data_IF_337028414244
#
_entry.id   IF_337028414244
#
_cell.length_a   1.000
_cell.length_b   1.000
_cell.length_c   1.000
_cell.angle_alpha   90.00
_cell.angle_beta   90.00
_cell.angle_gamma   90.00
#
_symmetry.space_group_name_H-M   'P 1'
#
loop_
_entity.id
_entity.type
_entity.pdbx_description
1 polymer ?
#
# COMPACT_ATOMS: atom_id res chain seq x y z
N UNK A 1 1.97 -17.86 -28.26
CA UNK A 1 0.70 -16.97 -27.91
C UNK A 1 0.40 -17.20 -26.56
N UNK A 2 1.23 -16.44 -25.50
CA UNK A 2 0.98 -16.61 -23.87
C UNK A 2 -0.13 -15.02 -23.89
N UNK A 3 -1.24 -15.79 -23.70
CA UNK A 3 -2.38 -14.87 -22.66
C UNK A 3 -1.83 -13.89 -21.49
N UNK A 4 -1.29 -13.05 -21.47
CA UNK A 4 -1.27 -11.97 -20.39
C UNK A 4 -2.81 -11.95 -19.63
N UNK A 5 -2.89 -12.97 -18.60
CA UNK A 5 -3.80 -12.88 -17.61
C UNK A 5 -3.17 -11.49 -16.86
N UNK A 6 -3.77 -10.80 -17.53
CA UNK A 6 -3.92 -9.27 -17.12
C UNK A 6 -4.32 -8.52 -15.52
N UNK A 7 -3.81 -7.62 -15.35
CA UNK A 7 -3.89 -7.04 -14.34
C UNK A 7 -5.51 -6.91 -14.18
N UNK A 8 -6.23 -6.15 -15.11
CA UNK A 8 -7.49 -6.30 -15.52
C UNK A 8 -8.46 -7.25 -14.86
N UNK A 9 -7.91 -8.09 -14.38
CA UNK A 9 -9.55 -9.17 -13.50
C UNK A 9 -9.05 -8.77 -12.20
N UNK A 10 -7.79 -8.02 -11.32
CA UNK A 10 -8.31 -8.18 -10.17
C UNK A 10 -8.91 -6.91 -9.55
N UNK A 11 -8.79 -5.69 -10.39
CA UNK A 11 -9.68 -4.42 -10.08
C UNK A 11 -10.95 -4.69 -9.70
N UNK A 12 -11.79 -5.04 -10.86
CA UNK A 12 -13.54 -5.50 -11.10
C UNK A 12 -13.69 -6.50 -9.92
N UNK A 13 -12.75 -7.70 -9.45
CA UNK A 13 -13.07 -8.19 -8.35
C UNK A 13 -12.90 -7.85 -6.95
N UNK A 14 -11.98 -6.87 -7.14
CA UNK A 14 -12.01 -6.02 -5.89
C UNK A 14 -12.60 -5.05 -5.48
N UNK A 15 -13.22 -4.43 -6.35
CA UNK A 15 -14.17 -4.02 -6.36
C UNK A 15 -15.98 -4.36 -5.51
N UNK A 16 -16.02 -5.45 -6.62
CA UNK A 16 -17.60 -6.15 -6.29
C UNK A 16 -17.07 -6.32 -4.29
N UNK A 17 -15.87 -6.88 -4.06
CA UNK A 17 -15.50 -7.34 -2.86
C UNK A 17 -15.96 -6.16 -1.73
N UNK A 18 -15.05 -4.90 -2.28
CA UNK A 18 -15.49 -3.81 -1.76
C UNK A 18 -16.82 -3.23 -1.41
N UNK A 19 -17.23 -2.96 -2.73
CA UNK A 19 -18.90 -2.88 -1.98
C UNK A 19 -19.77 -3.82 -1.39
N UNK A 20 -19.50 -4.98 -1.12
CA UNK A 20 -20.11 -5.84 -0.04
C UNK A 20 -19.44 -5.71 1.39
N UNK A 21 -18.33 -5.65 1.80
CA UNK A 21 -17.66 -5.45 2.65
C UNK A 21 -17.97 -4.00 3.78
N UNK A 22 -17.29 -2.77 2.42
CA UNK A 22 -17.34 -1.56 3.25
C UNK A 22 -18.45 -1.12 4.28
N UNK A 23 -19.68 -1.51 3.69
CA UNK A 23 -21.02 -1.22 4.56
C UNK A 23 -20.94 -2.24 5.83
N UNK A 24 -20.59 -3.02 6.05
CA UNK A 24 -20.72 -4.24 7.14
C UNK A 24 -19.28 -3.59 7.85
N UNK A 25 -18.17 -2.74 7.49
CA UNK A 25 -17.31 -2.53 8.40
C UNK A 25 -17.22 -1.50 8.64
N UNK A 26 -18.16 -0.60 8.33
CA UNK A 26 -18.74 0.84 8.68
C UNK A 26 -20.08 0.66 9.98
N UNK A 27 -20.99 -0.39 9.60
CA UNK A 27 -22.23 -0.26 10.80
C UNK A 27 -21.31 -1.05 12.35
N UNK A 28 -20.56 -1.79 11.66
CA UNK A 28 -18.81 -2.44 13.17
C UNK A 28 -18.40 -1.15 13.33
N UNK A 29 -18.30 0.00 12.74
CA UNK A 29 -17.03 0.63 13.80
C UNK A 29 -15.68 0.37 12.77
N UNK A 30 -15.64 -0.57 12.42
CA UNK A 30 -14.26 -1.21 11.68
C UNK A 30 -13.30 -0.41 10.43
N UNK A 31 -12.57 0.03 10.46
CA UNK A 31 -11.51 0.44 9.20
C UNK A 31 -10.69 -0.70 8.89
N UNK A 32 -10.93 -0.50 7.62
CA UNK A 32 -10.13 -1.73 6.77
C UNK A 32 -8.78 -0.84 6.36
N UNK A 33 -7.95 -1.81 5.84
CA UNK A 33 -6.26 -1.47 5.89
C UNK A 33 -5.84 -2.33 4.73
N UNK A 34 -5.78 -1.88 3.64
CA UNK A 34 -5.04 -2.50 2.48
C UNK A 34 -3.27 -2.62 2.33
N UNK A 35 -2.72 -3.76 2.84
CA UNK A 35 -1.96 -4.39 2.76
C UNK A 35 -0.98 -4.29 1.57
N UNK A 36 0.42 -3.97 0.76
CA UNK A 36 1.08 -3.92 -0.39
C UNK A 36 1.29 -5.39 -0.51
N UNK A 37 1.33 -5.68 -2.12
CA UNK A 37 1.85 -6.88 -2.07
C UNK A 37 3.32 -6.64 -1.89
N UNK A 38 3.73 -8.30 -1.19
CA UNK A 38 5.06 -8.20 -0.87
C UNK A 38 6.32 -9.25 -1.46
N UNK A 39 7.21 -9.14 -2.22
CA UNK A 39 7.44 -8.07 -2.70
C UNK A 39 6.45 -7.15 -3.92
N UNK A 40 6.59 -5.92 -4.00
CA UNK A 40 6.39 -4.91 -4.85
C UNK A 40 6.33 -5.52 -6.53
N UNK A 41 6.05 -6.58 -6.66
CA UNK A 41 6.26 -6.95 -8.19
C UNK A 41 4.91 -7.70 -8.37
N UNK A 42 4.96 -6.79 -9.89
CA UNK A 42 4.08 -7.69 -10.86
C UNK A 42 4.32 -8.31 -12.16
N UNK A 43 3.90 -9.08 -12.97
CA UNK A 43 3.83 -10.51 -12.30
C UNK A 43 4.70 -11.40 -11.34
N UNK A 44 4.01 -12.17 -9.96
CA UNK A 44 4.71 -13.01 -9.54
C UNK A 44 4.54 -14.55 -10.12
N UNK A 45 5.46 -15.03 -10.28
CA UNK A 45 4.88 -16.58 -11.36
C UNK A 45 3.88 -16.26 -11.99
N UNK A 46 3.66 -15.57 -12.90
CA UNK A 46 2.52 -15.14 -13.62
C UNK A 46 1.19 -15.01 -12.91
N UNK A 47 1.33 -15.07 -12.27
CA UNK A 47 0.33 -14.27 -11.12
C UNK A 47 0.08 -12.50 -10.77
N UNK A 48 -0.52 -12.02 -11.56
CA UNK A 48 -0.80 -10.27 -11.13
C UNK A 48 -1.00 -10.19 -10.16
N UNK A 49 -0.35 -8.96 -9.63
CA UNK A 49 -0.13 -8.18 -8.33
C UNK A 49 -0.67 -7.11 -8.67
N UNK A 50 -1.64 -5.91 -8.04
CA UNK A 50 -2.24 -4.72 -7.65
C UNK A 50 -1.59 -4.07 -7.02
N UNK A 51 -1.22 -4.31 -5.86
CA UNK A 51 -1.17 -3.27 -5.01
C UNK A 51 0.83 -3.38 -4.59
N UNK A 52 1.32 -2.86 -6.19
CA UNK A 52 2.54 -3.08 -5.93
C UNK A 52 3.30 -1.55 -6.33
N UNK A 53 2.19 -0.53 -6.48
CA UNK A 53 2.76 1.31 -6.53
C UNK A 53 1.83 1.91 -5.53
N UNK A 54 2.45 3.19 -6.11
CA UNK A 54 1.69 4.41 -5.72
C UNK A 54 0.09 4.48 -6.28
N UNK A 55 0.46 4.47 -7.72
CA UNK A 55 -1.30 4.93 -8.19
C UNK A 55 -2.41 3.70 -8.19
N UNK A 56 -1.69 2.63 -7.79
CA UNK A 56 -2.99 1.49 -7.57
C UNK A 56 -3.44 2.05 -6.03
N UNK A 57 -2.43 2.29 -5.65
CA UNK A 57 -2.74 2.68 -4.05
C UNK A 57 -4.07 4.08 -4.13
N UNK A 58 -3.69 5.28 -4.79
CA UNK A 58 -4.67 6.19 -5.10
C UNK A 58 -5.67 5.58 -5.60
N UNK A 59 -6.13 4.80 -6.67
CA UNK A 59 -7.30 4.13 -7.25
C UNK A 59 -7.54 3.46 -6.20
N UNK A 60 -7.03 2.66 -5.18
CA UNK A 60 -8.25 1.95 -4.27
C UNK A 60 -8.57 2.52 -3.25
N UNK A 61 -7.96 3.79 -2.87
CA UNK A 61 -8.56 5.12 -2.30
C UNK A 61 -9.91 5.49 -2.83
N UNK A 62 -9.76 5.90 -3.71
CA UNK A 62 -10.62 6.55 -4.82
C UNK A 62 -11.72 5.43 -5.05
N UNK A 63 -11.54 4.62 -5.17
CA UNK A 63 -12.71 3.60 -5.58
C UNK A 63 -14.01 3.21 -4.77
N UNK A 64 -13.75 3.66 -3.68
CA UNK A 64 -14.91 3.67 -2.56
C UNK A 64 -14.38 4.92 -1.69
N UNK A 65 -15.31 5.91 -1.14
CA UNK A 65 -15.70 7.08 -0.82
C UNK A 65 -15.67 6.75 0.53
N UNK A 66 -15.15 5.76 1.04
CA UNK A 66 -15.53 5.26 2.69
C UNK A 66 -14.07 5.67 3.51
N UNK A 67 -14.64 6.23 5.02
CA UNK A 67 -13.81 6.37 5.69
C UNK A 67 -13.05 4.77 6.72
N UNK A 68 -14.34 4.13 6.15
CA UNK A 68 -13.25 2.56 6.61
C UNK A 68 -12.40 2.16 5.22
N UNK A 69 -12.66 2.59 4.21
CA UNK A 69 -11.53 2.52 3.21
C UNK A 69 -9.66 2.85 3.55
N UNK A 70 -8.91 2.49 3.64
CA UNK A 70 -7.57 3.03 3.82
C UNK A 70 -6.28 1.66 3.33
N UNK A 71 -5.69 2.79 4.43
CA UNK A 71 -3.93 1.61 3.97
C UNK A 71 -3.35 1.34 5.17
N UNK A 72 -2.91 -0.73 5.18
CA UNK A 72 -1.66 -0.81 6.10
C UNK A 72 -0.58 -0.11 5.79
N UNK A 73 0.42 0.68 5.44
CA UNK A 73 1.20 1.67 5.56
C UNK A 73 2.68 0.44 5.88
N UNK A 74 3.00 -0.49 4.91
CA UNK A 74 4.24 -1.11 5.27
C UNK A 74 5.47 -0.13 4.26
N UNK A 75 6.21 0.45 5.46
CA UNK A 75 7.04 1.06 5.00
C UNK A 75 8.31 0.92 3.85
N UNK A 76 8.86 -0.43 4.46
CA UNK A 76 9.44 -1.10 3.32
C UNK A 76 9.17 -1.79 2.33
N UNK A 77 7.63 -1.74 1.96
CA UNK A 77 7.57 -2.07 0.63
C UNK A 77 7.23 -0.91 0.08
N UNK A 78 6.74 0.25 0.69
CA UNK A 78 6.72 1.14 -0.38
C UNK A 78 8.29 2.45 -0.25
N UNK A 79 8.85 2.04 0.39
CA UNK A 79 10.35 2.55 0.06
C UNK A 79 10.91 1.70 -1.19
N UNK A 80 10.42 0.53 -1.93
CA UNK A 80 10.73 -0.17 -2.94
C UNK A 80 9.60 0.24 -4.14
N UNK A 81 8.60 1.11 -3.75
CA UNK A 81 7.94 1.80 -4.78
C UNK A 81 8.39 3.28 -5.25
N UNK A 82 8.66 3.87 -3.97
CA UNK A 82 8.36 5.29 -4.39
C UNK A 82 10.21 5.51 -3.67
N UNK A 83 11.17 6.91 -4.32
CA UNK A 83 12.03 6.94 -3.30
C UNK A 83 12.06 8.52 -2.58
N UNK A 84 10.86 8.95 -2.54
CA UNK A 84 10.33 9.42 -1.16
C UNK A 84 9.06 9.51 -0.58
N UNK A 85 9.83 8.07 0.16
CA UNK A 85 8.54 7.37 1.28
C UNK A 85 8.13 8.95 1.91
N UNK A 86 8.43 10.20 2.49
CA UNK A 86 8.13 10.78 3.51
C UNK A 86 6.55 11.56 2.68
N UNK A 87 7.00 11.99 1.52
CA UNK A 87 5.68 13.08 1.04
C UNK A 87 4.93 11.42 0.49
N UNK A 88 5.25 10.16 0.47
CA UNK A 88 3.66 9.34 0.03
C UNK A 88 3.03 9.28 1.69
N UNK A 89 3.88 9.18 2.40
CA UNK A 89 3.06 9.21 4.04
C UNK A 89 2.10 10.79 4.30
N UNK A 90 2.60 11.68 3.83
CA UNK A 90 1.58 12.87 4.01
C UNK A 90 0.66 12.72 3.10
N UNK A 91 0.85 12.58 1.85
CA UNK A 91 -0.28 12.49 0.04
C UNK A 91 -1.35 11.73 0.58
N UNK A 92 -1.41 10.26 1.40
CA UNK A 92 -2.28 9.21 2.04
C UNK A 92 -3.00 9.70 3.37
N UNK A 93 -1.58 10.30 4.31
CA UNK A 93 -1.81 11.02 5.18
C UNK A 93 -2.92 11.92 5.47
N UNK A 94 -2.59 13.34 4.56
CA UNK A 94 -4.03 14.18 4.70
C UNK A 94 -5.28 13.81 4.10
N UNK A 95 -5.29 12.35 3.28
CA UNK A 95 -6.61 12.09 3.22
C UNK A 95 -7.25 11.37 3.93
N UNK A 96 -6.65 11.16 5.70
CA UNK A 96 -6.96 10.36 6.27
C UNK A 96 -6.83 8.74 5.87
N UNK A 97 -6.25 8.27 4.85
CA UNK A 97 -6.09 6.74 4.14
C UNK A 97 -5.54 6.18 4.89
N UNK A 98 -4.48 6.49 5.84
CA UNK A 98 -3.76 5.65 6.69
C UNK A 98 -4.12 5.19 7.76
N UNK A 99 -4.36 3.82 7.87
CA UNK A 99 -5.41 3.32 9.21
C UNK A 99 -4.43 2.27 9.61
N UNK A 100 -2.97 2.07 9.82
CA UNK A 100 -2.11 0.83 10.00
C UNK A 100 -0.85 1.21 9.45
N UNK A 101 0.31 1.16 10.39
CA UNK A 101 1.61 1.11 9.92
C UNK A 101 2.65 -0.08 10.20
N UNK A 102 2.89 -0.78 9.20
CA UNK A 102 4.28 -1.38 9.66
C UNK A 102 5.55 -0.57 9.57
N UNK A 103 6.31 -0.15 10.78
CA UNK A 103 7.26 0.49 11.18
C UNK A 103 8.96 -0.44 10.33
N UNK A 104 8.80 -0.64 9.07
CA UNK A 104 9.69 -1.48 8.78
C UNK A 104 10.47 -0.83 7.84
N UNK A 105 11.67 -0.87 7.73
CA UNK A 105 12.86 -0.24 6.55
C UNK A 105 13.56 -1.95 5.94
N UNK A 106 14.20 -1.52 4.48
CA UNK A 106 14.40 -2.53 3.94
C UNK A 106 16.08 -1.99 2.85
N UNK A 107 16.63 -2.69 2.43
CA UNK A 107 17.83 -1.75 1.85
C UNK A 107 17.96 -2.84 0.11
N UNK A 108 17.83 -2.38 -0.77
CA UNK A 108 18.01 -2.99 -2.09
C UNK A 108 16.58 -2.73 -3.01
N UNK A 109 16.07 -3.27 -3.64
CA UNK A 109 15.34 -3.21 -5.04
C UNK A 109 14.13 -4.14 -4.78
N UNK A 110 13.18 -3.70 -5.58
CA UNK A 110 12.08 -4.94 -5.36
C UNK A 110 12.13 -6.15 -5.77
N UNK A 111 13.27 -6.44 -6.59
CA UNK A 111 13.76 -7.70 -7.02
C UNK A 111 15.03 -8.39 -6.42
N UNK A 112 15.32 -7.37 -5.45
CA UNK A 112 16.47 -7.95 -4.78
C UNK A 112 16.76 -7.19 -3.67
N UNK A 113 16.05 -7.33 -2.30
CA UNK A 113 16.27 -6.81 -0.91
C UNK A 113 16.13 -7.44 0.44
N UNK A 114 16.87 -6.72 1.12
CA UNK A 114 16.91 -7.61 2.73
C UNK A 114 16.17 -6.44 3.39
N UNK A 115 15.64 -7.16 4.94
CA UNK A 115 14.94 -6.62 6.16
C UNK A 115 16.63 -6.06 6.23
N UNK A 116 15.81 -4.75 6.96
CA UNK A 116 17.01 -4.21 7.75
C UNK A 116 16.56 -3.38 9.21
N UNK A 117 17.83 -3.11 10.25
CA UNK A 117 17.08 -2.60 11.08
C UNK A 117 16.58 -0.87 10.81
N UNK A 118 16.22 -0.33 11.81
CA UNK A 118 15.67 1.22 11.47
C UNK A 118 16.54 2.03 11.15
N UNK A 119 18.00 1.57 11.45
CA UNK A 119 19.15 2.90 11.46
C UNK A 119 20.04 2.04 10.36
N UNK A 120 19.31 1.09 9.61
CA UNK A 120 20.49 0.36 8.90
C UNK A 120 19.87 0.11 7.36
N UNK A 121 18.48 0.76 7.03
CA UNK A 121 17.97 0.81 6.28
C UNK A 121 18.20 1.93 5.00
N UNK A 122 17.54 2.08 3.94
CA UNK A 122 17.72 3.08 2.81
C UNK A 122 16.65 4.29 3.23
N UNK A 123 15.99 4.12 4.05
CA UNK A 123 14.98 5.20 4.39
C UNK A 123 15.55 6.14 5.41
N UNK A 124 15.03 7.32 5.33
CA UNK A 124 15.06 8.23 6.72
C UNK A 124 13.53 8.25 7.44
N UNK A 125 13.96 7.04 8.31
CA UNK A 125 12.85 7.13 9.04
C UNK A 125 12.56 7.80 9.99
N UNK A 126 13.71 8.65 10.18
CA UNK A 126 12.99 10.19 11.51
C UNK A 126 12.63 11.32 10.90
N UNK A 127 12.48 11.31 9.34
CA UNK A 127 11.98 12.06 8.32
C UNK A 127 10.35 11.92 7.99
N UNK A 128 9.92 10.28 8.13
CA UNK A 128 8.97 9.24 8.43
C UNK A 128 8.10 9.72 9.52
N UNK A 129 9.01 9.79 10.49
CA UNK A 129 8.24 9.85 11.83
C UNK A 129 7.96 11.51 11.99
N UNK A 130 8.21 12.49 11.33
CA UNK A 130 7.92 13.92 11.13
C UNK A 130 6.92 13.73 10.63
N UNK A 131 6.45 12.98 9.25
CA UNK A 131 5.87 12.99 8.04
C UNK A 131 4.35 12.48 8.94
N UNK A 132 4.38 11.30 9.54
CA UNK A 132 3.47 10.70 10.42
C UNK A 132 2.73 11.87 11.67
N UNK A 133 4.07 12.69 12.18
CA UNK A 133 2.95 13.53 13.35
C UNK A 133 2.54 14.69 12.26
N UNK A 134 2.91 15.03 10.99
CA UNK A 134 2.31 16.26 10.70
C UNK A 134 1.25 15.54 9.83
N UNK A 135 0.23 14.72 10.02
CA UNK A 135 -0.71 13.98 9.35
C UNK A 135 -1.97 14.14 10.28
#
# INVERSE_FOLDING_TARGET
MTRRVGQWRGWPLRQVAQARHFPKAEAAGVKMAMHPDDPPLSPIRGVARIMSNLDNYQRLVDLVPSEANGIALCQGNFALMTDDLPAAIRHFGQQGKIHFVHFRDVRGTPENFTEAFHDDGQTDLAECMRAYRDI
#
